data_IF_490912035474
#
_entry.id   IF_490912035474
#
_cell.length_a   1.000
_cell.length_b   1.000
_cell.length_c   1.000
_cell.angle_alpha   90.00
_cell.angle_beta   90.00
_cell.angle_gamma   90.00
#
_symmetry.space_group_name_H-M   'P 1'
#
loop_
_entity.id
_entity.type
_entity.pdbx_description
1 polymer ?
#
# COMPACT_ATOMS: atom_id res chain seq x y z
N UNK A 1 26.17 3.34 -17.10
CA UNK A 1 25.28 2.41 -18.02
C UNK A 1 25.28 3.43 -19.04
N UNK A 2 24.64 2.40 -20.27
CA UNK A 2 24.71 2.57 -21.52
C UNK A 2 23.36 3.24 -22.10
N UNK A 3 23.32 4.30 -21.87
CA UNK A 3 21.98 4.49 -23.07
C UNK A 3 22.37 4.13 -23.99
N UNK A 4 21.16 3.53 -25.10
CA UNK A 4 21.75 3.29 -25.94
C UNK A 4 21.23 4.72 -27.05
N UNK A 5 22.13 5.03 -28.08
CA UNK A 5 21.90 5.61 -28.73
C UNK A 5 20.44 5.60 -29.66
N UNK A 6 19.61 5.72 -29.27
CA UNK A 6 18.70 6.03 -30.86
C UNK A 6 19.48 6.08 -31.76
N UNK A 7 19.17 4.89 -32.70
CA UNK A 7 19.69 4.91 -34.11
C UNK A 7 18.32 5.48 -34.46
N UNK A 8 18.24 6.89 -35.58
CA UNK A 8 17.27 7.25 -36.15
C UNK A 8 17.20 6.30 -37.35
N UNK A 9 17.89 5.35 -37.82
CA UNK A 9 17.44 4.66 -39.03
C UNK A 9 17.14 2.94 -38.66
N UNK A 10 16.50 3.24 -37.22
CA UNK A 10 16.10 1.44 -37.37
C UNK A 10 14.60 2.05 -37.89
N UNK A 11 14.42 0.54 -38.57
CA UNK A 11 13.19 0.41 -39.10
C UNK A 11 12.00 0.05 -38.16
N UNK A 12 11.24 0.84 -37.76
CA UNK A 12 10.25 0.51 -36.63
C UNK A 12 9.59 -1.04 -36.84
N UNK A 13 9.86 -1.72 -35.80
CA UNK A 13 9.04 -3.24 -36.13
C UNK A 13 7.51 -2.93 -36.52
N UNK A 14 6.66 -4.28 -37.21
CA UNK A 14 5.16 -3.86 -37.74
C UNK A 14 4.49 -3.24 -35.97
N UNK A 15 4.99 -3.84 -35.43
CA UNK A 15 3.74 -3.66 -34.11
C UNK A 15 3.81 -2.13 -33.53
N UNK A 16 5.43 -1.58 -33.84
CA UNK A 16 5.43 -0.14 -33.56
C UNK A 16 5.32 0.70 -34.29
N UNK A 17 5.30 0.48 -35.62
CA UNK A 17 4.86 1.58 -36.94
C UNK A 17 3.50 2.75 -36.01
N UNK A 18 2.80 2.46 -35.37
CA UNK A 18 1.98 3.46 -34.93
C UNK A 18 2.08 4.42 -34.74
N UNK A 19 3.56 4.29 -33.83
CA UNK A 19 4.32 5.19 -32.95
C UNK A 19 4.86 6.22 -34.06
N UNK A 20 5.36 5.80 -35.22
CA UNK A 20 6.02 7.15 -36.62
C UNK A 20 4.37 8.23 -37.09
N UNK A 21 3.49 7.90 -36.32
CA UNK A 21 2.15 8.97 -36.90
C UNK A 21 1.37 8.86 -36.24
N UNK A 22 2.20 9.19 -34.70
CA UNK A 22 1.10 8.93 -33.83
C UNK A 22 0.96 10.46 -33.31
N UNK A 23 -0.30 11.00 -33.62
CA UNK A 23 -0.47 12.74 -32.76
C UNK A 23 -0.52 13.06 -31.36
N UNK A 24 1.09 13.18 -31.07
CA UNK A 24 1.64 13.27 -29.68
C UNK A 24 0.54 14.23 -29.35
N UNK A 25 0.46 15.40 -30.22
CA UNK A 25 -0.33 17.07 -29.26
C UNK A 25 -1.41 16.39 -29.53
N UNK A 26 -2.15 16.08 -30.51
CA UNK A 26 -3.88 15.82 -30.28
C UNK A 26 -4.35 15.02 -29.34
N UNK A 27 -3.74 14.22 -29.49
CA UNK A 27 -3.81 13.28 -28.58
C UNK A 27 -3.95 14.01 -27.00
N UNK A 28 -2.37 14.83 -26.88
CA UNK A 28 -2.77 15.38 -25.25
C UNK A 28 -3.80 16.57 -25.68
N UNK A 29 -4.20 17.33 -26.27
CA UNK A 29 -5.46 17.59 -26.69
C UNK A 29 -6.57 17.55 -25.74
N UNK A 30 -6.59 16.02 -26.80
CA UNK A 30 -8.16 15.24 -26.28
C UNK A 30 -7.90 14.89 -24.85
N UNK A 31 -6.99 14.61 -24.31
CA UNK A 31 -7.14 14.01 -23.04
C UNK A 31 -7.34 15.10 -21.99
N UNK A 32 -6.48 15.97 -22.23
CA UNK A 32 -6.97 17.17 -21.34
C UNK A 32 -8.71 17.57 -21.59
N UNK A 33 -8.76 17.89 -22.68
CA UNK A 33 -10.79 18.43 -22.72
C UNK A 33 -11.56 17.47 -21.83
N UNK A 34 -10.65 15.74 -22.29
CA UNK A 34 -11.53 14.73 -21.45
C UNK A 34 -11.41 14.80 -19.63
N UNK A 35 -10.41 15.12 -19.15
CA UNK A 35 -10.15 15.27 -17.69
C UNK A 35 -10.72 16.55 -17.50
N UNK A 36 -10.83 17.99 -17.95
CA UNK A 36 -11.63 18.98 -17.92
C UNK A 36 -13.00 18.79 -17.51
N UNK A 37 -13.87 17.88 -18.65
CA UNK A 37 -14.76 17.74 -18.69
C UNK A 37 -15.50 16.64 -17.77
N UNK A 38 -14.53 15.96 -17.09
CA UNK A 38 -15.01 14.30 -16.14
C UNK A 38 -14.84 14.84 -15.00
N UNK A 39 -14.28 15.72 -14.61
CA UNK A 39 -13.64 16.84 -13.66
C UNK A 39 -14.66 17.73 -13.38
N UNK A 40 -15.53 18.70 -14.11
CA UNK A 40 -16.55 19.48 -14.39
C UNK A 40 -18.12 18.45 -13.71
N UNK A 41 -18.09 16.92 -13.99
CA UNK A 41 -19.47 16.03 -13.86
C UNK A 41 -18.80 15.34 -12.09
N UNK A 42 -18.20 15.62 -11.89
CA UNK A 42 -18.13 15.14 -10.29
C UNK A 42 -18.73 15.90 -9.38
N UNK A 43 -19.88 14.78 -8.19
CA UNK A 43 -20.96 15.20 -7.92
C UNK A 43 -21.03 14.44 -6.94
N UNK A 44 -22.78 14.79 -6.47
CA UNK A 44 -23.59 13.72 -5.54
C UNK A 44 -23.29 12.14 -5.81
N UNK A 45 -23.22 11.70 -7.11
CA UNK A 45 -22.74 10.07 -7.72
C UNK A 45 -21.61 9.68 -6.62
N UNK A 46 -20.31 10.79 -6.89
CA UNK A 46 -19.14 10.16 -6.18
C UNK A 46 -19.40 9.63 -4.93
N UNK A 47 -19.97 10.90 -4.25
CA UNK A 47 -20.31 10.90 -2.80
C UNK A 47 -20.61 9.52 -2.09
N UNK A 48 -21.99 9.36 -3.02
CA UNK A 48 -22.59 8.39 -2.60
C UNK A 48 -21.91 7.25 -2.85
N UNK A 49 -21.55 7.14 -4.02
CA UNK A 49 -20.80 5.86 -4.02
C UNK A 49 -19.66 5.57 -3.18
N UNK A 50 -18.61 6.95 -2.63
CA UNK A 50 -17.47 6.58 -1.54
C UNK A 50 -18.45 6.27 -0.37
N UNK A 51 -19.35 6.59 0.12
CA UNK A 51 -20.41 6.22 1.19
C UNK A 51 -21.08 4.68 1.24
N UNK A 52 -21.26 4.24 0.32
CA UNK A 52 -21.64 3.34 -0.22
C UNK A 52 -20.18 2.20 0.15
N UNK A 53 -19.12 2.35 -0.51
CA UNK A 53 -17.70 1.71 0.03
C UNK A 53 -17.45 1.70 1.54
N UNK A 54 -17.47 2.87 2.49
CA UNK A 54 -17.35 2.82 3.14
C UNK A 54 -18.34 2.20 3.95
N UNK A 55 -19.35 2.49 4.07
CA UNK A 55 -20.69 1.32 4.48
C UNK A 55 -20.06 0.13 4.69
N UNK A 56 -19.94 -1.10 3.41
CA UNK A 56 -19.62 -2.07 2.82
C UNK A 56 -18.25 -2.33 4.32
N UNK A 57 -17.32 -1.38 3.97
CA UNK A 57 -15.96 -1.54 4.28
C UNK A 57 -16.38 -1.46 6.13
N UNK A 58 -17.16 -0.50 6.70
CA UNK A 58 -17.67 -0.83 8.20
C UNK A 58 -18.23 -1.99 8.56
N UNK A 59 -18.99 -2.56 8.01
CA UNK A 59 -19.89 -3.83 8.34
C UNK A 59 -18.87 -5.09 7.71
N UNK A 60 -17.59 -5.22 7.22
CA UNK A 60 -16.90 -5.97 7.49
C UNK A 60 -16.30 -5.85 8.61
N UNK A 61 -15.82 -4.46 9.27
CA UNK A 61 -15.41 -4.52 10.46
C UNK A 61 -16.20 -4.83 11.97
N UNK A 62 -17.52 -4.57 11.76
CA UNK A 62 -18.27 -4.83 12.57
C UNK A 62 -18.37 -6.66 12.68
N UNK A 63 -18.85 -6.99 11.72
CA UNK A 63 -18.82 -8.72 11.62
C UNK A 63 -17.71 -9.13 12.22
N UNK A 64 -16.09 -8.66 11.93
CA UNK A 64 -15.10 -9.07 12.43
C UNK A 64 -14.64 -9.37 13.62
N UNK A 65 -14.81 -7.67 13.83
CA UNK A 65 -14.58 -7.14 15.75
C UNK A 65 -15.81 -7.78 16.53
N UNK A 66 -17.03 -7.66 16.03
CA UNK A 66 -17.88 -8.45 16.89
C UNK A 66 -17.79 -10.03 17.09
N UNK A 67 -17.29 -10.92 16.69
CA UNK A 67 -17.35 -11.97 16.03
C UNK A 67 -15.73 -12.45 16.87
N UNK A 68 -14.72 -12.18 16.67
CA UNK A 68 -13.41 -12.47 16.56
C UNK A 68 -13.12 -13.17 18.11
N UNK A 69 -13.55 -12.55 19.16
CA UNK A 69 -13.48 -13.85 20.33
C UNK A 69 -14.60 -14.79 20.43
N UNK A 70 -14.85 -14.94 19.58
CA UNK A 70 -15.81 -16.28 19.88
C UNK A 70 -15.28 -17.89 19.24
N UNK A 71 -14.28 -18.03 19.51
CA UNK A 71 -12.88 -19.03 18.54
C UNK A 71 -13.09 -18.50 17.09
N UNK A 72 -11.79 -19.27 17.50
CA UNK A 72 -11.32 -19.58 15.32
C UNK A 72 -11.86 -19.36 14.44
N UNK A 73 -12.71 -18.80 13.52
CA UNK A 73 -13.42 -18.67 12.58
C UNK A 73 -13.46 -17.67 11.64
N UNK A 74 -13.91 -18.40 10.13
CA UNK A 74 -13.44 -17.91 9.05
C UNK A 74 -14.41 -16.45 9.14
N UNK A 75 -15.35 -16.53 9.70
CA UNK A 75 -16.12 -14.85 9.67
C UNK A 75 -16.04 -13.51 9.88
N UNK A 76 -14.99 -14.15 10.86
CA UNK A 76 -14.13 -13.17 11.74
C UNK A 76 -12.83 -12.60 11.04
N UNK A 77 -12.35 -13.31 10.27
CA UNK A 77 -10.74 -13.46 9.33
C UNK A 77 -10.83 -12.49 7.88
N UNK A 78 -12.07 -13.17 7.67
CA UNK A 78 -12.72 -12.36 5.91
C UNK A 78 -13.19 -11.10 6.24
N UNK A 79 -14.16 -11.00 7.26
CA UNK A 79 -14.65 -9.40 8.00
C UNK A 79 -13.44 -8.58 7.85
N UNK A 80 -12.95 -9.03 9.17
CA UNK A 80 -11.41 -8.28 9.62
C UNK A 80 -10.51 -7.65 8.19
N UNK A 81 -10.18 -8.78 7.38
CA UNK A 81 -9.42 -8.74 6.32
C UNK A 81 -9.89 -7.83 5.16
N UNK A 82 -11.08 -8.37 4.53
CA UNK A 82 -12.07 -7.33 3.99
C UNK A 82 -11.98 -5.57 4.42
N UNK A 83 -12.16 -5.45 6.02
CA UNK A 83 -12.15 -4.18 6.38
C UNK A 83 -10.63 -3.70 6.07
N UNK A 84 -9.56 -4.37 6.28
CA UNK A 84 -8.38 -3.75 6.36
C UNK A 84 -7.98 -3.57 5.04
N UNK A 85 -8.15 -4.56 3.73
CA UNK A 85 -7.89 -4.51 2.42
C UNK A 85 -8.78 -3.14 1.81
N UNK A 86 -10.09 -3.08 1.95
CA UNK A 86 -10.89 -1.88 1.36
C UNK A 86 -10.42 -0.60 1.91
N UNK A 87 -10.17 -1.11 3.10
CA UNK A 87 -10.02 0.48 3.88
C UNK A 87 -8.40 1.09 3.15
N UNK A 88 -7.88 0.36 2.48
CA UNK A 88 -6.50 0.90 1.71
C UNK A 88 -7.11 0.94 -0.41
N UNK A 89 -7.72 -0.12 -0.33
CA UNK A 89 -7.76 -0.28 -1.91
C UNK A 89 -8.71 0.67 -2.21
N UNK A 90 -9.84 0.74 -1.88
CA UNK A 90 -10.97 1.49 -2.01
C UNK A 90 -11.19 2.60 -2.05
N UNK A 91 -11.20 2.68 -0.34
CA UNK A 91 -11.07 4.02 0.04
C UNK A 91 -10.15 5.17 0.24
N UNK A 92 -8.68 4.90 0.56
CA UNK A 92 -7.56 5.41 0.73
C UNK A 92 -7.17 5.59 -0.11
N UNK A 93 -6.76 4.70 -1.44
CA UNK A 93 -6.47 4.86 -2.47
C UNK A 93 -7.10 5.92 -3.29
N UNK A 94 -8.20 6.09 -3.39
CA UNK A 94 -8.81 7.34 -4.48
C UNK A 94 -9.37 8.25 -3.67
N UNK A 95 -8.98 8.43 -2.53
CA UNK A 95 -9.16 9.71 -1.58
C UNK A 95 -7.72 10.39 -1.23
N UNK A 96 -6.48 9.74 -1.34
CA UNK A 96 -5.58 10.23 -1.58
C UNK A 96 -4.77 10.68 -2.77
N UNK A 97 -5.71 9.93 -4.06
CA UNK A 97 -5.30 9.97 -4.99
C UNK A 97 -6.36 11.45 -5.76
N UNK A 98 -7.16 12.32 -4.38
CA UNK A 98 -7.80 13.60 -4.63
C UNK A 98 -9.34 13.15 -5.42
N UNK A 99 -9.94 12.00 -5.75
CA UNK A 99 -10.88 11.33 -6.31
C UNK A 99 -12.14 12.47 -5.73
N UNK A 100 -12.73 12.99 -4.54
CA UNK A 100 -13.31 13.43 -3.35
C UNK A 100 -12.66 15.16 -3.11
N UNK A 101 -11.99 15.74 -3.58
CA UNK A 101 -11.39 16.98 -3.03
C UNK A 101 -12.12 18.11 -3.24
N UNK A 102 -13.06 18.16 -4.47
CA UNK A 102 -13.89 18.96 -5.37
C UNK A 102 -15.33 18.49 -4.92
N UNK A 103 -16.04 17.25 -4.56
CA UNK A 103 -17.09 16.88 -4.44
C UNK A 103 -17.78 16.68 -3.00
N UNK A 104 -16.90 16.11 -2.10
CA UNK A 104 -17.03 15.63 -0.69
C UNK A 104 -17.54 16.81 -0.17
N UNK A 105 -18.55 17.13 0.56
CA UNK A 105 -19.05 18.37 1.73
C UNK A 105 -18.21 18.54 2.85
N UNK A 106 -17.40 17.41 3.40
CA UNK A 106 -16.29 17.69 4.45
C UNK A 106 -14.79 17.50 3.54
N UNK A 107 -14.61 18.50 3.41
CA UNK A 107 -13.02 18.83 2.85
C UNK A 107 -12.41 18.84 3.98
N UNK A 108 -12.61 18.65 5.14
CA UNK A 108 -11.48 18.15 6.40
C UNK A 108 -10.55 16.92 6.50
N UNK A 109 -11.74 16.18 6.21
CA UNK A 109 -11.03 14.67 6.24
C UNK A 109 -11.35 14.13 4.63
N UNK A 110 -12.22 14.06 3.73
CA UNK A 110 -11.89 13.45 2.20
C UNK A 110 -11.13 14.46 1.23
N UNK A 111 -10.13 14.53 1.54
CA UNK A 111 -9.11 15.45 1.03
C UNK A 111 -7.87 14.69 1.09
N UNK A 112 -7.15 14.50 -0.61
CA UNK A 112 -5.87 13.99 -0.10
C UNK A 112 -4.49 14.39 0.59
N UNK A 113 -4.33 15.55 1.05
CA UNK A 113 -3.88 15.95 1.80
C UNK A 113 -3.75 15.58 3.45
N UNK A 114 -5.11 15.32 4.19
CA UNK A 114 -5.81 15.02 4.87
C UNK A 114 -6.59 13.84 5.71
N UNK A 115 -6.76 13.44 4.41
CA UNK A 115 -7.41 11.93 4.76
C UNK A 115 -6.49 11.01 6.02
N UNK A 116 -6.29 10.16 6.56
CA UNK A 116 -5.49 9.82 7.71
C UNK A 116 -4.10 10.03 7.92
N UNK A 117 -3.84 11.28 7.43
CA UNK A 117 -3.05 12.22 8.38
C UNK A 117 -3.32 13.27 9.47
N UNK A 118 -1.98 13.70 10.18
CA UNK A 118 -1.66 14.61 11.29
C UNK A 118 -2.81 13.92 12.27
N UNK A 119 -2.87 13.17 12.57
CA UNK A 119 -3.21 12.40 13.66
C UNK A 119 -3.92 10.94 13.49
N UNK A 120 -2.54 10.28 15.20
CA UNK A 120 -3.33 8.82 15.35
C UNK A 120 -4.84 8.70 15.69
N UNK A 121 -5.30 8.90 15.81
CA UNK A 121 -6.82 9.24 15.87
C UNK A 121 -7.35 8.89 14.59
N UNK A 122 -6.98 10.19 13.48
CA UNK A 122 -7.42 10.19 12.24
C UNK A 122 -6.62 8.79 11.64
N UNK A 123 -5.94 8.16 11.46
CA UNK A 123 -5.00 7.44 11.28
C UNK A 123 -5.78 5.75 10.94
N UNK A 124 -6.29 6.05 12.58
CA UNK A 124 -6.46 4.74 12.81
C UNK A 124 -8.58 4.97 12.44
N UNK A 125 -9.15 5.57 12.31
CA UNK A 125 -10.27 5.81 11.70
C UNK A 125 -10.27 5.67 10.16
N UNK A 126 -9.62 6.17 9.51
CA UNK A 126 -9.41 6.14 7.99
C UNK A 126 -8.99 5.20 7.04
N UNK A 127 -7.20 5.19 7.62
CA UNK A 127 -6.71 4.29 7.32
C UNK A 127 -5.48 3.52 8.02
N UNK A 128 -5.97 2.52 8.54
CA UNK A 128 -4.83 1.75 10.06
C UNK A 128 -4.47 0.70 9.34
N UNK A 129 -3.23 0.63 8.53
CA UNK A 129 -2.49 -0.27 8.05
C UNK A 129 -0.65 -0.44 8.49
N UNK A 130 0.12 -1.11 7.96
CA UNK A 130 1.06 -1.43 8.26
C UNK A 130 1.94 0.13 7.89
N UNK A 131 1.46 0.60 6.87
CA UNK A 131 2.03 1.92 5.65
C UNK A 131 1.37 2.77 6.48
N UNK A 132 2.57 3.62 6.64
CA UNK A 132 2.22 5.26 6.98
C UNK A 132 1.03 5.68 5.77
N UNK A 133 0.17 6.36 5.76
CA UNK A 133 -0.37 7.15 4.72
C UNK A 133 0.55 8.30 4.04
N UNK A 134 1.20 9.14 5.15
CA UNK A 134 2.11 9.88 4.48
C UNK A 134 3.37 9.91 3.59
N UNK A 135 3.76 8.30 4.36
CA UNK A 135 4.91 7.37 3.22
C UNK A 135 4.10 7.10 1.92
N UNK A 136 3.07 6.18 2.28
CA UNK A 136 2.62 5.60 0.95
C UNK A 136 1.97 6.83 0.18
N UNK A 137 1.58 8.06 0.91
CA UNK A 137 1.26 8.87 -0.30
C UNK A 137 2.26 9.88 -1.52
N UNK A 138 3.59 9.67 -0.72
CA UNK A 138 5.16 9.75 -1.59
C UNK A 138 5.62 8.96 -2.24
N UNK A 139 5.51 7.88 -2.40
CA UNK A 139 5.68 6.92 -2.77
C UNK A 139 5.03 6.42 -4.04
N UNK A 140 3.26 6.19 -3.65
CA UNK A 140 2.42 5.95 -4.85
C UNK A 140 2.29 6.80 -6.10
N UNK A 141 2.21 8.45 -5.52
CA UNK A 141 1.61 9.63 -5.60
C UNK A 141 2.82 9.96 -7.06
N UNK A 142 4.36 9.64 -6.56
CA UNK A 142 5.59 10.49 -6.97
C UNK A 142 5.80 9.60 -8.04
N UNK A 143 5.98 8.45 -7.10
CA UNK A 143 7.19 7.65 -8.01
C UNK A 143 6.72 6.41 -8.69
N UNK A 144 5.91 5.35 -8.02
CA UNK A 144 5.00 4.54 -8.76
C UNK A 144 4.09 4.80 -9.65
N UNK A 145 2.90 6.16 -9.79
CA UNK A 145 2.47 6.55 -11.21
C UNK A 145 3.54 7.19 -12.09
N UNK A 146 4.50 7.39 -12.64
CA UNK A 146 5.86 8.31 -12.99
C UNK A 146 6.60 6.87 -13.63
N UNK A 147 6.34 6.09 -12.73
CA UNK A 147 7.60 4.92 -13.59
C UNK A 147 7.16 3.38 -13.54
N UNK A 148 5.72 3.54 -13.78
CA UNK A 148 4.89 2.22 -13.67
C UNK A 148 5.35 1.26 -14.26
N UNK A 149 5.58 -0.15 -13.93
CA UNK A 149 6.52 -1.21 -14.54
C UNK A 149 7.47 -1.19 -15.17
N UNK A 150 8.29 -0.09 -14.68
CA UNK A 150 9.88 0.19 -15.07
C UNK A 150 10.65 0.07 -13.43
N UNK A 151 11.94 -0.22 -14.05
CA UNK A 151 12.64 -0.73 -13.28
C UNK A 151 13.16 0.63 -11.88
N UNK A 152 12.84 1.61 -12.04
CA UNK A 152 12.58 2.56 -10.77
C UNK A 152 11.04 2.87 -9.97
N UNK A 153 10.57 1.99 -10.59
CA UNK A 153 9.29 1.63 -10.00
C UNK A 153 9.01 1.43 -8.62
N UNK A 154 9.22 1.90 -7.31
CA UNK A 154 9.40 1.33 -5.97
C UNK A 154 8.76 -0.19 -6.09
N UNK A 155 7.32 0.24 -6.29
CA UNK A 155 6.67 -1.13 -6.00
C UNK A 155 6.50 -2.60 -7.68
N UNK A 156 7.69 -2.31 -8.20
CA UNK A 156 7.87 -3.56 -9.16
C UNK A 156 8.11 -4.70 -8.63
N UNK A 157 7.34 -5.73 -8.01
CA UNK A 157 7.60 -6.72 -7.36
C UNK A 157 8.46 -7.79 -7.90
N UNK A 158 8.71 -7.83 -9.41
CA UNK A 158 9.40 -8.93 -10.14
C UNK A 158 10.92 -8.16 -9.66
N UNK A 159 11.43 -6.86 -9.95
CA UNK A 159 12.96 -6.34 -9.71
C UNK A 159 13.26 -6.42 -7.65
N UNK A 160 11.94 -6.06 -7.46
CA UNK A 160 12.38 -6.37 -5.56
C UNK A 160 12.66 -7.71 -5.40
N UNK A 161 12.26 -8.98 -5.92
CA UNK A 161 12.29 -10.52 -5.99
C UNK A 161 13.83 -11.02 -6.86
N UNK A 162 14.87 -10.02 -7.51
CA UNK A 162 15.64 -10.42 -8.06
C UNK A 162 16.42 -11.11 -7.57
N UNK A 163 16.84 -11.07 -6.36
CA UNK A 163 17.70 -11.95 -5.29
C UNK A 163 17.08 -13.37 -5.48
N UNK A 164 15.78 -13.70 -5.26
CA UNK A 164 15.25 -14.94 -5.59
C UNK A 164 14.85 -15.31 -6.78
N UNK A 165 14.63 -14.60 -7.47
CA UNK A 165 14.47 -14.93 -9.11
C UNK A 165 15.76 -15.45 -9.78
N UNK A 166 17.36 -14.92 -9.09
CA UNK A 166 18.49 -15.29 -10.21
C UNK A 166 19.22 -16.15 -9.02
N UNK A 167 19.17 -16.69 -8.20
CA UNK A 167 19.21 -17.55 -7.32
C UNK A 167 19.09 -18.94 -7.68
N UNK A 168 20.95 -19.60 -7.83
CA UNK A 168 20.70 -21.18 -8.15
C UNK A 168 20.01 -21.89 -7.78
N UNK A 169 19.07 -22.05 -7.13
CA UNK A 169 18.38 -23.22 -6.59
C UNK A 169 17.11 -23.99 -7.47
N UNK A 170 16.46 -24.81 -7.01
CA UNK A 170 15.23 -25.71 -7.82
C UNK A 170 14.02 -24.87 -8.13
N UNK A 171 13.52 -24.33 -8.98
CA UNK A 171 12.18 -23.51 -8.82
C UNK A 171 11.38 -24.27 -8.10
N UNK A 172 10.93 -25.58 -7.80
CA UNK A 172 10.30 -25.54 -6.44
C UNK A 172 10.36 -25.17 -5.42
N UNK A 173 11.74 -24.49 -5.02
CA UNK A 173 12.16 -24.18 -3.92
C UNK A 173 11.40 -22.28 -4.07
N UNK A 174 11.49 -21.77 -5.19
CA UNK A 174 11.19 -20.18 -4.96
C UNK A 174 9.80 -20.41 -5.01
N UNK A 175 9.02 -21.03 -5.85
CA UNK A 175 7.51 -21.27 -5.72
C UNK A 175 7.31 -21.28 -3.60
N UNK A 176 7.81 -22.30 -2.94
CA UNK A 176 7.88 -22.43 -1.76
C UNK A 176 8.03 -20.96 -1.22
N UNK A 177 9.01 -20.28 -1.65
CA UNK A 177 8.73 -19.30 -0.61
C UNK A 177 7.77 -18.24 -1.00
N UNK A 178 7.11 -18.60 -2.39
CA UNK A 178 5.78 -17.59 -2.36
C UNK A 178 4.97 -17.28 -1.06
N UNK A 179 4.40 -18.08 -0.58
CA UNK A 179 3.55 -18.35 0.63
C UNK A 179 3.91 -17.47 1.49
N UNK A 180 5.46 -17.33 1.86
CA UNK A 180 5.54 -15.96 2.98
C UNK A 180 5.87 -15.07 2.33
N UNK A 181 5.84 -14.37 1.15
CA UNK A 181 6.38 -13.41 0.57
C UNK A 181 5.33 -12.74 0.29
N UNK A 182 3.93 -13.70 -0.09
CA UNK A 182 2.65 -12.91 0.12
C UNK A 182 1.87 -12.64 1.40
N UNK A 183 2.58 -13.15 2.74
CA UNK A 183 1.79 -13.00 3.88
C UNK A 183 2.83 -11.82 4.20
N UNK A 184 4.13 -11.52 3.51
CA UNK A 184 5.00 -11.08 4.64
C UNK A 184 5.24 -9.45 4.21
N UNK A 185 4.96 -9.30 2.66
CA UNK A 185 5.80 -8.13 1.81
C UNK A 185 5.27 -6.64 2.59
N UNK A 186 3.52 -6.71 2.87
CA UNK A 186 3.69 -5.09 3.29
C UNK A 186 4.70 -4.47 4.42
N UNK A 187 4.53 -5.26 5.64
CA UNK A 187 5.55 -4.93 6.27
C UNK A 187 7.36 -5.28 6.58
N UNK A 188 7.80 -6.39 6.10
CA UNK A 188 8.62 -6.62 5.53
C UNK A 188 9.62 -5.61 4.24
N UNK A 189 8.54 -5.94 3.30
CA UNK A 189 9.36 -4.97 2.43
C UNK A 189 8.60 -3.19 2.08
N UNK A 190 7.08 -3.46 2.13
CA UNK A 190 6.32 -2.03 1.81
C UNK A 190 6.43 -0.85 2.70
N UNK A 191 6.58 -0.96 4.09
CA UNK A 191 6.44 -0.58 5.42
C UNK A 191 7.87 0.31 5.18
N UNK A 192 8.58 -0.23 5.10
CA UNK A 192 10.13 0.85 5.40
C UNK A 192 10.09 1.09 3.59
N UNK A 193 10.23 0.54 2.59
CA UNK A 193 10.41 1.44 1.43
C UNK A 193 9.41 2.50 1.42
N UNK A 194 8.08 2.65 1.59
CA UNK A 194 7.31 4.04 1.45
C UNK A 194 8.17 4.89 2.18
N UNK A 195 8.34 4.06 3.58
CA UNK A 195 9.29 4.90 4.94
C UNK A 195 10.36 5.75 4.17
N UNK A 196 11.16 4.90 3.73
CA UNK A 196 12.24 5.42 2.57
C UNK A 196 12.17 6.59 1.52
N UNK A 197 11.07 6.34 1.28
CA UNK A 197 10.80 7.67 -0.04
C UNK A 197 10.42 8.79 0.80
N UNK A 198 9.61 8.93 1.76
CA UNK A 198 9.23 9.61 2.79
C UNK A 198 10.58 10.60 3.31
N UNK A 199 11.56 9.67 3.38
CA UNK A 199 12.44 10.48 4.07
C UNK A 199 13.26 10.73 2.82
N UNK A 200 13.36 10.33 1.92
CA UNK A 200 14.25 11.12 0.37
C UNK A 200 13.30 12.12 0.40
N UNK A 201 12.18 12.34 0.10
CA UNK A 201 11.38 13.63 0.40
C UNK A 201 11.69 14.48 1.05
N UNK A 202 11.55 14.06 2.48
CA UNK A 202 12.03 15.33 3.60
C UNK A 202 13.56 16.06 2.96
N UNK A 203 14.37 15.19 2.77
CA UNK A 203 15.67 14.97 2.51
C UNK A 203 16.05 15.88 1.21
N UNK A 204 15.03 16.06 -0.15
CA UNK A 204 15.15 16.72 -1.35
C UNK A 204 14.55 18.32 -1.05
N UNK A 205 13.46 18.34 -0.35
CA UNK A 205 12.81 19.71 0.20
C UNK A 205 13.71 20.31 0.99
N UNK A 206 14.51 19.80 1.89
CA UNK A 206 15.72 20.13 2.96
C UNK A 206 16.97 20.46 2.05
N UNK A 207 17.13 20.47 0.51
CA UNK A 207 18.53 20.54 0.37
C UNK A 207 19.52 19.90 0.83
N UNK A 208 19.15 18.91 0.94
CA UNK A 208 20.33 17.59 1.49
C UNK A 208 20.45 16.80 0.19
N UNK A 209 22.16 16.95 0.16
CA UNK A 209 22.09 15.90 -0.44
C UNK A 209 22.27 13.94 -0.23
N UNK A 210 22.68 13.08 -0.80
CA UNK A 210 22.10 11.89 -0.67
C UNK A 210 23.41 11.41 -0.28
N UNK A 211 23.85 10.81 0.83
CA UNK A 211 25.24 10.10 0.76
C UNK A 211 25.42 9.60 -0.10
N UNK A 212 27.22 9.80 -0.43
CA UNK A 212 27.90 9.04 -1.21
C UNK A 212 27.92 7.71 -1.22
N UNK A 213 27.38 6.95 -2.95
CA UNK A 213 27.51 5.61 -2.71
C UNK A 213 26.23 4.91 -2.58
N UNK A 214 25.10 5.89 -1.64
CA UNK A 214 23.97 5.19 -1.49
C UNK A 214 22.92 5.03 -2.32
N UNK A 215 22.43 3.84 -3.52
CA UNK A 215 21.50 3.94 -4.69
C UNK A 215 20.16 4.51 -4.25
N UNK A 216 19.34 5.96 -4.17
CA UNK A 216 18.39 5.58 -3.80
C UNK A 216 17.31 5.30 -4.16
N UNK A 217 16.98 4.46 -5.52
CA UNK A 217 15.87 3.85 -6.06
C UNK A 217 16.17 1.81 -5.07
N UNK A 218 17.25 1.77 -4.47
CA UNK A 218 17.85 0.33 -3.77
C UNK A 218 16.51 0.47 -2.84
N UNK A 219 15.83 -0.56 -2.75
CA UNK A 219 14.58 -1.11 -1.93
C UNK A 219 15.42 -1.22 -0.29
N UNK A 220 14.49 -0.31 0.22
CA UNK A 220 14.63 -0.68 2.08
C UNK A 220 14.08 -2.14 2.35
N UNK A 221 14.22 -2.93 3.39
CA UNK A 221 13.55 -4.38 3.62
C UNK A 221 13.97 -4.23 5.56
N UNK A 222 12.64 -5.16 5.95
CA UNK A 222 13.34 -5.07 7.30
C UNK A 222 14.73 -6.20 7.33
N UNK A 223 14.45 -7.39 6.41
CA UNK A 223 16.25 -7.36 6.41
C UNK A 223 17.74 -6.80 6.37
N UNK A 224 17.35 -5.79 5.32
CA UNK A 224 18.77 -5.00 4.98
C UNK A 224 18.58 -3.86 6.21
N UNK A 225 17.33 -3.54 6.74
CA UNK A 225 17.58 -2.67 8.05
C UNK A 225 17.99 -3.60 9.12
N UNK A 226 17.97 -5.10 9.22
CA UNK A 226 18.80 -5.94 10.44
C UNK A 226 20.08 -6.07 9.69
N UNK A 227 20.54 -5.96 8.68
CA UNK A 227 21.65 -6.60 8.65
C UNK A 227 22.74 -5.60 8.03
N UNK A 228 22.37 -4.69 7.57
CA UNK A 228 22.99 -3.23 6.82
C UNK A 228 22.89 -2.25 7.22
N UNK A 229 21.47 -2.15 7.59
CA UNK A 229 20.94 -0.51 7.89
C UNK A 229 20.79 0.24 7.01
N UNK A 230 20.37 1.60 7.54
CA UNK A 230 20.08 2.42 5.92
C UNK A 230 20.29 3.68 6.34
N UNK A 231 20.99 4.60 5.39
CA UNK A 231 21.24 6.05 6.06
C UNK A 231 20.23 6.49 6.40
N UNK A 232 18.62 6.43 5.75
CA UNK A 232 17.58 7.16 5.56
C UNK A 232 17.01 7.10 7.61
N UNK A 233 17.18 6.39 8.15
CA UNK A 233 16.15 6.00 9.70
C UNK A 233 17.07 5.02 10.31
N UNK A 234 16.43 5.20 11.30
CA UNK A 234 17.26 3.51 12.13
C UNK A 234 16.14 2.44 12.23
N UNK A 235 16.76 1.90 12.56
CA UNK A 235 15.78 0.44 13.18
C UNK A 235 14.90 0.81 14.11
N UNK A 236 14.97 1.43 14.97
CA UNK A 236 14.48 1.99 16.08
C UNK A 236 13.28 3.27 16.15
N UNK A 237 13.66 3.97 14.69
CA UNK A 237 12.79 4.63 14.29
C UNK A 237 11.19 4.06 13.30
N UNK A 238 11.54 3.34 12.70
CA UNK A 238 10.84 2.06 11.54
C UNK A 238 10.28 1.84 12.87
N UNK A 239 11.00 0.72 14.20
CA UNK A 239 9.80 0.08 14.90
C UNK A 239 8.63 1.08 15.67
N UNK A 240 9.47 2.16 16.30
CA UNK A 240 8.55 3.30 17.02
C UNK A 240 7.12 3.81 15.93
N UNK A 241 7.82 4.32 15.02
CA UNK A 241 7.11 5.15 14.62
C UNK A 241 5.93 4.53 12.89
N UNK A 242 6.77 3.38 12.52
CA UNK A 242 5.79 2.89 11.16
C UNK A 242 5.23 1.83 12.03
N UNK A 243 5.74 0.42 12.72
CA UNK A 243 5.54 -0.96 12.61
C UNK A 243 4.82 -0.75 14.79
N UNK A 244 5.58 -0.38 15.53
CA UNK A 244 4.73 -0.38 16.38
C UNK A 244 3.22 0.05 16.91
N UNK A 245 2.91 1.45 16.07
CA UNK A 245 1.36 1.58 16.55
C UNK A 245 0.73 0.82 16.23
N UNK A 246 0.89 0.21 14.83
CA UNK A 246 0.21 -0.85 13.90
C UNK A 246 -0.59 -2.11 14.93
N UNK A 247 0.96 -2.70 15.54
CA UNK A 247 0.98 -3.54 16.15
C UNK A 247 0.52 -3.32 17.47
N UNK A 248 0.71 -2.81 18.28
CA UNK A 248 0.31 -2.26 19.53
C UNK A 248 -1.34 -2.53 19.34
N UNK A 249 -2.01 -1.46 18.40
CA UNK A 249 -3.04 -1.06 18.23
C UNK A 249 -4.29 -2.55 17.68
N UNK A 250 -3.34 -2.78 17.17
CA UNK A 250 -4.23 -4.26 16.20
C UNK A 250 -3.97 -5.64 17.01
N UNK A 251 -2.91 -5.51 17.56
CA UNK A 251 -2.98 -7.07 18.22
C UNK A 251 -2.60 -6.75 19.96
N UNK A 252 -3.04 -5.62 20.56
CA UNK A 252 -2.98 -5.72 21.93
C UNK A 252 -4.23 -5.09 22.62
N UNK A 253 -4.56 -3.46 22.04
CA UNK A 253 -5.79 -2.94 22.59
C UNK A 253 -6.93 -3.40 21.66
N UNK A 254 -7.55 -3.65 20.45
CA UNK A 254 -8.06 -3.98 19.96
C UNK A 254 -9.12 -5.36 20.63
N UNK A 255 -8.26 -6.51 20.69
CA UNK A 255 -8.66 -7.79 21.46
C UNK A 255 -8.64 -7.34 22.86
N UNK A 256 -8.35 -6.61 23.34
CA UNK A 256 -8.51 -6.74 24.80
C UNK A 256 -10.08 -6.34 25.27
N UNK A 257 -11.16 -5.92 24.70
CA UNK A 257 -12.39 -6.36 25.21
C UNK A 257 -12.45 -7.28 25.70
N UNK A 258 -12.29 -8.40 24.78
CA UNK A 258 -12.65 -9.68 24.82
C UNK A 258 -11.98 -10.36 25.70
N UNK A 259 -11.13 -9.85 26.24
CA UNK A 259 -10.39 -10.66 27.85
C UNK A 259 -11.19 -10.18 28.53
N UNK A 260 -11.69 -8.89 29.00
CA UNK A 260 -12.86 -8.75 29.83
C UNK A 260 -13.96 -9.42 30.08
N UNK A 261 -14.51 -9.45 28.73
CA UNK A 261 -15.62 -10.32 28.47
C UNK A 261 -15.82 -11.62 28.94
N UNK A 262 -14.62 -12.08 28.46
CA UNK A 262 -13.85 -13.82 29.01
C UNK A 262 -13.69 -13.77 29.92
N UNK A 263 -13.69 -13.06 30.88
CA UNK A 263 -13.42 -13.25 32.59
C UNK A 263 -15.11 -12.59 33.04
N UNK A 264 -15.49 -12.36 32.28
CA UNK A 264 -17.17 -12.30 32.91
C UNK A 264 -17.78 -13.39 32.79
N UNK A 265 -17.69 -13.84 31.40
CA UNK A 265 -18.82 -15.27 31.23
C UNK A 265 -17.99 -16.44 31.33
N UNK A 266 -16.59 -16.57 32.24
CA UNK A 266 -15.93 -17.57 32.33
C UNK A 266 -15.39 -18.33 31.32
N UNK A 267 -15.19 -17.71 30.00
CA UNK A 267 -14.45 -17.76 28.64
C UNK A 267 -13.34 -17.24 28.93
N UNK A 268 -12.07 -17.98 29.30
CA UNK A 268 -10.67 -17.21 29.06
C UNK A 268 -10.17 -17.71 27.95
N UNK A 269 -10.75 -18.26 26.72
CA UNK A 269 -10.26 -18.61 25.65
C UNK A 269 -10.44 -17.54 24.48
N UNK A 270 -11.62 -16.18 24.55
CA UNK A 270 -11.92 -15.10 24.27
C UNK A 270 -10.62 -14.29 23.68
N UNK A 271 -9.92 -13.67 24.27
CA UNK A 271 -8.88 -13.00 24.06
C UNK A 271 -7.69 -13.56 23.37
N UNK A 272 -7.13 -14.64 23.28
CA UNK A 272 -6.59 -15.42 22.12
C UNK A 272 -6.99 -15.80 21.08
N UNK A 273 -8.45 -16.27 20.94
CA UNK A 273 -9.24 -16.23 19.86
C UNK A 273 -9.02 -15.31 18.94
N UNK A 274 -9.48 -13.59 19.26
CA UNK A 274 -9.41 -12.65 18.88
C UNK A 274 -8.18 -12.24 18.34
N UNK A 275 -6.86 -12.33 18.85
CA UNK A 275 -5.67 -11.90 18.84
C UNK A 275 -5.30 -13.33 17.17
N UNK A 276 -5.67 -14.25 17.47
CA UNK A 276 -5.39 -15.25 16.04
C UNK A 276 -5.84 -15.36 15.00
N UNK A 277 -7.60 -14.50 15.29
CA UNK A 277 -8.50 -14.24 14.41
C UNK A 277 -7.64 -12.94 13.66
N UNK A 278 -7.53 -12.20 14.34
CA UNK A 278 -6.67 -10.80 13.52
C UNK A 278 -5.56 -11.48 13.19
N UNK A 279 -4.75 -12.32 13.38
CA UNK A 279 -3.06 -12.62 12.55
C UNK A 279 -3.97 -13.36 11.57
N UNK A 280 -4.84 -14.50 11.64
CA UNK A 280 -5.12 -14.67 10.06
C UNK A 280 -5.84 -13.55 9.25
N UNK A 281 -6.28 -12.97 9.90
CA UNK A 281 -7.01 -11.90 9.09
C UNK A 281 -5.75 -10.91 7.99
N UNK A 282 -4.93 -10.64 8.82
CA UNK A 282 -3.51 -10.05 8.25
C UNK A 282 -2.64 -11.06 7.07
N UNK A 283 -2.62 -12.58 7.42
CA UNK A 283 -2.10 -12.68 6.42
C UNK A 283 -3.06 -13.35 4.99
N UNK A 284 -3.99 -13.29 5.35
CA UNK A 284 -5.60 -12.82 4.02
C UNK A 284 -5.29 -11.82 3.59
N UNK A 285 -5.54 -10.85 4.43
CA UNK A 285 -5.28 -9.23 3.71
C UNK A 285 -3.97 -9.41 3.11
N UNK A 286 -2.82 -9.57 3.37
CA UNK A 286 -1.46 -9.66 2.52
C UNK A 286 -1.38 -9.97 1.55
N UNK A 287 -1.96 -11.61 1.41
CA UNK A 287 -2.03 -12.02 0.29
C UNK A 287 -3.19 -11.53 -0.66
N UNK A 288 -4.46 -11.19 -0.25
CA UNK A 288 -5.28 -10.29 -1.15
C UNK A 288 -4.60 -9.21 -1.58
N UNK A 289 -3.88 -8.37 -0.77
CA UNK A 289 -2.90 -7.02 -1.15
C UNK A 289 -2.18 -7.66 -2.40
N UNK A 290 -1.41 -8.42 -1.81
CA UNK A 290 -0.54 -9.21 -2.98
C UNK A 290 -0.64 -9.53 -4.47
N UNK A 291 -1.91 -10.31 -4.62
CA UNK A 291 -2.69 -10.15 -5.85
C UNK A 291 -3.16 -9.09 -6.66
N UNK A 292 -3.63 -8.22 -5.70
CA UNK A 292 -4.37 -7.08 -6.12
C UNK A 292 -3.13 -6.07 -6.64
N UNK A 293 -2.00 -6.14 -6.27
CA UNK A 293 -0.44 -5.16 -6.57
C UNK A 293 -0.10 -5.76 -8.10
N UNK A 294 0.22 -6.98 -7.70
CA UNK A 294 1.29 -7.74 -8.63
C UNK A 294 0.68 -7.86 -10.03
N UNK A 295 -0.51 -7.76 -10.17
CA UNK A 295 -1.67 -8.01 -11.73
C UNK A 295 -1.70 -6.74 -11.99
N UNK A 296 -1.22 -5.74 -11.79
CA UNK A 296 -0.66 -3.97 -12.29
C UNK A 296 0.19 -3.76 -12.58
N UNK A 297 1.06 -5.09 -12.49
CA UNK A 297 2.42 -4.93 -13.19
C UNK A 297 2.90 -5.95 -14.00
N UNK A 298 1.95 -6.77 -14.49
CA UNK A 298 1.37 -7.60 -15.37
C UNK A 298 1.16 -7.27 -16.98
N UNK A 299 2.07 -7.55 -17.86
CA UNK A 299 1.86 -6.72 -19.06
C UNK A 299 2.83 -6.31 -19.89
N UNK A 300 4.26 -6.99 -19.36
CA UNK A 300 5.78 -7.00 -20.15
C UNK A 300 5.78 -7.70 -21.50
#
# INVERSE_FOLDING_TARGET
MCRPTLDDTAQLKREDKWIADFDVEGFTEEIRILGEKLEKQQGDEDVRHLRKMVAWSNTCAAVGLLTMGFGVNILSVVGLSLFTFSRWTMIAHHTCHGGYDRCHPDKSRWNRFKFAVGSLWRRFNDWFDWMMPEAWNVEHNNRHHYNLSEVDDPDLVEENLCDLRDMNIPTVLKYLAMPFIMSTWKWFYYAPNTYKELKLAKMRREGKAIPDGVNPAAAVTVKSLLLSGTPFYSMWEFLSVVVGPYLVFRFLITPLPYYFIGQHFDMPSMYTSAVTNLFLAELLTNVHGFFAVVTNHAGN
#
